data_IF_904095616000
#
_entry.id   IF_904095616000
#
_cell.length_a   1.000
_cell.length_b   1.000
_cell.length_c   1.000
_cell.angle_alpha   90.00
_cell.angle_beta   90.00
_cell.angle_gamma   90.00
#
_symmetry.space_group_name_H-M   'P 1'
#
loop_
_entity.id
_entity.type
_entity.pdbx_description
1 polymer ?
#
# COMPACT_ATOMS: atom_id res chain seq x y z
N UNK A 1 13.45 -37.30 -0.59
CA UNK A 1 12.64 -38.13 -0.58
C UNK A 1 11.82 -38.62 0.14
N UNK A 2 10.28 -38.37 -0.26
CA UNK A 2 9.21 -38.97 -0.35
C UNK A 2 7.57 -38.20 -0.75
N UNK A 3 7.44 -38.96 -2.31
CA UNK A 3 6.38 -37.98 -2.66
C UNK A 3 5.22 -38.47 -2.37
N UNK A 4 3.89 -38.01 -1.63
CA UNK A 4 2.70 -37.91 -1.95
C UNK A 4 1.69 -37.40 -2.42
N UNK A 5 1.45 -37.92 -3.56
CA UNK A 5 0.35 -37.25 -4.50
C UNK A 5 -1.15 -37.90 -4.20
N UNK A 6 -2.41 -36.95 -4.21
CA UNK A 6 -3.60 -37.62 -4.20
C UNK A 6 -4.65 -36.55 -5.48
N UNK A 7 -5.05 -37.53 -5.43
CA UNK A 7 -5.88 -37.48 -6.95
C UNK A 7 -7.52 -37.50 -6.43
N UNK A 8 -7.78 -36.67 -7.53
CA UNK A 8 -9.50 -36.68 -7.53
C UNK A 8 -10.05 -37.36 -7.84
N UNK A 9 -11.68 -38.02 -7.66
CA UNK A 9 -12.51 -38.56 -8.79
C UNK A 9 -13.82 -38.00 -9.41
N UNK A 10 -13.87 -38.00 -10.31
CA UNK A 10 -14.92 -37.29 -11.01
C UNK A 10 -16.09 -38.24 -10.82
N UNK A 11 -17.34 -38.03 -10.75
CA UNK A 11 -18.66 -38.97 -11.77
C UNK A 11 -19.61 -37.43 -12.22
N UNK A 12 -20.02 -38.06 -13.12
CA UNK A 12 -20.91 -37.47 -14.35
C UNK A 12 -22.27 -38.04 -14.14
N UNK A 13 -23.89 -37.54 -14.56
CA UNK A 13 -24.67 -37.97 -14.95
C UNK A 13 -25.76 -37.76 -15.03
N UNK A 14 -26.72 -37.61 -15.89
CA UNK A 14 -28.12 -37.81 -16.03
C UNK A 14 -29.34 -37.17 -15.20
N UNK A 15 -29.83 -36.26 -16.61
CA UNK A 15 -30.92 -36.16 -17.54
C UNK A 15 -32.22 -36.24 -17.18
N UNK A 16 -33.23 -35.46 -18.02
CA UNK A 16 -34.28 -35.38 -18.43
C UNK A 16 -35.69 -36.12 -18.02
N UNK A 17 -36.75 -34.76 -17.64
CA UNK A 17 -37.66 -35.09 -18.77
C UNK A 17 -38.41 -34.35 -19.02
N UNK A 18 -39.69 -34.36 -19.79
CA UNK A 18 -40.62 -33.21 -20.52
C UNK A 18 -42.06 -33.99 -20.06
N UNK A 19 -43.23 -32.64 -20.28
CA UNK A 19 -44.62 -33.18 -21.02
C UNK A 19 -45.79 -32.14 -20.62
N UNK A 20 -45.96 -31.13 -22.01
CA UNK A 20 -47.23 -31.76 -22.34
C UNK A 20 -48.48 -31.33 -21.79
N UNK A 21 -49.26 -31.33 -22.16
CA UNK A 21 -50.99 -31.13 -21.72
C UNK A 21 -51.79 -29.65 -22.49
N UNK A 22 -52.18 -29.10 -23.65
CA UNK A 22 -53.62 -29.17 -24.05
C UNK A 22 -54.70 -28.92 -23.45
N UNK A 23 -55.71 -27.56 -23.79
CA UNK A 23 -56.53 -27.05 -24.45
C UNK A 23 -58.04 -27.55 -24.18
N UNK A 24 -58.90 -27.28 -24.25
CA UNK A 24 -59.44 -25.87 -25.66
C UNK A 24 -60.40 -25.22 -25.57
N UNK A 25 -60.97 -24.49 -26.39
CA UNK A 25 -62.03 -23.90 -26.87
C UNK A 25 -63.44 -23.28 -26.16
N UNK A 26 -63.61 -22.21 -26.61
CA UNK A 26 -65.53 -22.10 -26.63
C UNK A 26 -65.92 -20.32 -26.71
N UNK A 27 -66.36 -20.89 -28.48
CA UNK A 27 -67.04 -19.66 -29.25
C UNK A 27 -68.67 -19.45 -28.93
N UNK A 28 -68.67 -18.15 -28.61
CA UNK A 28 -70.42 -17.56 -29.04
C UNK A 28 -70.52 -16.27 -29.87
N UNK A 29 -71.29 -16.38 -31.05
CA UNK A 29 -71.58 -15.11 -31.94
C UNK A 29 -72.97 -14.51 -31.45
N UNK A 30 -72.98 -13.97 -31.96
CA UNK A 30 -73.61 -12.58 -31.89
C UNK A 30 -75.20 -12.22 -31.96
N UNK A 31 -75.99 -11.36 -31.36
CA UNK A 31 -77.12 -10.86 -31.56
C UNK A 31 -77.05 -9.44 -32.42
N UNK A 32 -77.94 -9.12 -33.41
CA UNK A 32 -78.25 -8.13 -34.42
C UNK A 32 -79.20 -7.42 -33.73
N UNK A 33 -78.94 -6.06 -34.06
CA UNK A 33 -79.84 -4.72 -33.91
C UNK A 33 -80.87 -3.81 -34.79
N UNK A 34 -81.69 -3.61 -34.76
CA UNK A 34 -82.33 -2.83 -35.99
C UNK A 34 -82.24 -1.66 -36.11
N UNK A 35 -82.73 -1.06 -37.55
CA UNK A 35 -82.19 0.51 -37.95
C UNK A 35 -82.96 1.57 -37.70
N UNK A 36 -83.22 2.45 -36.32
CA UNK A 36 -84.07 3.25 -35.91
C UNK A 36 -83.04 4.19 -35.39
N UNK A 37 -82.25 3.91 -34.73
CA UNK A 37 -80.64 5.07 -34.07
C UNK A 37 -79.94 5.39 -34.87
N UNK A 38 -80.39 5.70 -35.91
CA UNK A 38 -78.92 5.94 -36.67
C UNK A 38 -78.97 7.35 -36.92
N UNK A 39 -79.73 8.34 -36.16
CA UNK A 39 -80.00 10.06 -36.31
C UNK A 39 -79.83 10.80 -35.28
N UNK A 40 -79.92 10.22 -34.22
CA UNK A 40 -79.64 10.98 -32.98
C UNK A 40 -78.08 11.06 -32.65
N UNK A 41 -77.52 9.97 -33.00
CA UNK A 41 -75.98 9.73 -32.94
C UNK A 41 -74.92 10.65 -33.57
N UNK A 42 -75.20 10.75 -35.03
CA UNK A 42 -74.31 11.69 -35.71
C UNK A 42 -74.07 12.79 -35.59
N UNK A 43 -74.73 14.17 -34.55
CA UNK A 43 -74.48 15.16 -33.95
C UNK A 43 -73.87 15.25 -32.42
N UNK A 44 -73.80 14.18 -31.66
CA UNK A 44 -73.11 14.05 -30.44
C UNK A 44 -71.78 13.38 -30.57
N UNK A 45 -71.53 12.49 -32.24
CA UNK A 45 -70.47 12.32 -32.42
C UNK A 45 -69.48 13.30 -32.81
N UNK A 46 -69.58 14.29 -33.48
CA UNK A 46 -69.19 15.70 -34.17
C UNK A 46 -68.64 16.08 -33.04
N UNK A 47 -69.32 16.56 -32.28
CA UNK A 47 -68.71 17.49 -31.10
C UNK A 47 -67.91 17.06 -30.11
N UNK A 48 -67.84 15.28 -29.74
CA UNK A 48 -67.29 14.34 -29.14
C UNK A 48 -66.04 14.29 -29.76
N UNK A 49 -65.61 14.30 -31.30
CA UNK A 49 -64.93 14.02 -31.97
C UNK A 49 -63.90 15.51 -32.01
N UNK A 50 -64.42 16.64 -32.02
CA UNK A 50 -63.69 17.68 -31.46
C UNK A 50 -63.13 18.29 -30.25
N UNK A 51 -63.39 17.80 -29.17
CA UNK A 51 -63.20 18.31 -28.15
C UNK A 51 -62.19 16.78 -28.16
N UNK A 52 -62.46 15.42 -28.42
CA UNK A 52 -61.03 14.74 -28.08
C UNK A 52 -59.61 14.94 -29.53
N UNK A 53 -60.19 15.44 -30.18
CA UNK A 53 -58.74 16.13 -30.80
C UNK A 53 -58.38 17.38 -30.43
N UNK A 54 -58.90 17.84 -29.89
CA UNK A 54 -58.54 19.38 -28.73
C UNK A 54 -57.55 18.86 -27.72
N UNK A 55 -57.73 17.85 -27.04
CA UNK A 55 -57.39 17.35 -26.31
C UNK A 55 -56.19 16.39 -26.49
N UNK A 56 -56.26 15.50 -27.59
CA UNK A 56 -54.95 14.74 -28.35
C UNK A 56 -53.81 15.59 -28.62
N UNK A 57 -54.53 17.15 -29.02
CA UNK A 57 -53.54 18.09 -29.71
C UNK A 57 -53.09 18.70 -28.23
N UNK A 58 -53.44 18.94 -27.18
CA UNK A 58 -53.32 19.51 -25.84
C UNK A 58 -52.27 18.40 -24.86
N UNK A 59 -52.74 17.32 -25.40
CA UNK A 59 -51.55 15.96 -25.01
C UNK A 59 -50.15 16.31 -25.42
N UNK A 60 -50.04 15.93 -27.16
CA UNK A 60 -49.03 16.29 -27.71
C UNK A 60 -48.41 17.34 -27.47
N UNK A 61 -48.96 18.44 -27.61
CA UNK A 61 -47.93 19.93 -27.38
C UNK A 61 -47.28 19.70 -26.17
N UNK A 62 -48.28 19.05 -24.78
CA UNK A 62 -47.59 18.41 -23.29
C UNK A 62 -46.18 17.89 -23.56
N UNK A 63 -46.08 16.70 -24.17
CA UNK A 63 -45.63 15.60 -24.50
C UNK A 63 -44.37 16.31 -25.12
N UNK A 64 -44.48 16.90 -26.51
CA UNK A 64 -43.41 17.86 -27.08
C UNK A 64 -42.89 18.41 -26.04
N UNK A 65 -43.63 19.34 -25.31
CA UNK A 65 -42.71 20.20 -24.50
C UNK A 65 -42.10 19.49 -23.29
N UNK A 66 -42.63 18.52 -22.58
CA UNK A 66 -41.80 17.38 -21.40
C UNK A 66 -40.72 16.88 -21.83
N UNK A 67 -40.59 16.29 -23.86
CA UNK A 67 -39.90 15.65 -24.23
C UNK A 67 -38.44 17.13 -24.83
N UNK A 68 -38.86 18.42 -25.00
CA UNK A 68 -37.56 18.93 -24.91
C UNK A 68 -37.38 19.26 -23.73
N UNK A 69 -37.95 19.61 -22.66
CA UNK A 69 -37.20 19.82 -20.94
C UNK A 69 -36.45 18.52 -21.33
N UNK A 70 -36.70 17.25 -21.46
CA UNK A 70 -35.97 15.78 -20.54
C UNK A 70 -34.84 16.24 -21.51
N UNK A 71 -34.88 16.78 -23.11
CA UNK A 71 -33.38 16.88 -23.64
C UNK A 71 -32.27 18.05 -23.44
N UNK A 72 -32.58 18.65 -22.34
CA UNK A 72 -31.71 19.12 -21.50
C UNK A 72 -30.93 19.23 -20.51
N UNK A 73 -30.75 17.71 -19.62
CA UNK A 73 -31.02 16.79 -18.66
C UNK A 73 -30.25 15.79 -18.64
N UNK A 74 -29.40 15.27 -19.97
CA UNK A 74 -28.76 14.58 -20.13
C UNK A 74 -27.54 14.72 -21.02
N UNK A 75 -26.78 15.85 -20.92
CA UNK A 75 -25.23 15.43 -20.99
C UNK A 75 -24.17 15.93 -19.85
N UNK A 76 -24.75 15.51 -18.84
CA UNK A 76 -24.02 15.05 -17.68
C UNK A 76 -23.19 13.40 -18.54
N UNK A 77 -22.65 13.59 -19.24
CA UNK A 77 -22.06 12.07 -19.37
C UNK A 77 -20.94 12.31 -18.23
N UNK A 78 -21.89 11.35 -17.48
CA UNK A 78 -20.91 10.63 -16.23
C UNK A 78 -19.69 10.00 -16.95
N UNK A 79 -18.61 10.37 -17.21
CA UNK A 79 -17.60 9.48 -17.23
C UNK A 79 -17.22 9.08 -16.07
N UNK A 80 -17.45 7.75 -15.78
CA UNK A 80 -17.55 6.29 -14.92
C UNK A 80 -15.58 7.18 -15.32
N UNK A 81 -14.97 7.87 -14.69
CA UNK A 81 -13.78 7.77 -14.01
C UNK A 81 -13.70 6.67 -12.89
N UNK A 82 -13.52 5.15 -13.69
CA UNK A 82 -12.89 4.16 -12.55
C UNK A 82 -12.34 5.01 -11.48
N UNK A 83 -12.41 4.85 -10.21
CA UNK A 83 -11.66 5.63 -9.31
C UNK A 83 -10.35 4.50 -9.41
N UNK A 84 -9.31 5.21 -8.92
CA UNK A 84 -7.93 4.13 -8.99
C UNK A 84 -8.13 3.41 -7.75
N UNK A 85 -9.20 3.52 -6.79
CA UNK A 85 -9.64 2.29 -5.61
C UNK A 85 -10.27 1.10 -6.31
N UNK A 86 -11.00 1.18 -7.93
CA UNK A 86 -11.37 0.23 -8.05
C UNK A 86 -10.36 -0.88 -8.86
N UNK A 87 -9.51 -0.41 -8.93
CA UNK A 87 -8.00 -1.19 -9.54
C UNK A 87 -7.27 -1.69 -8.27
N UNK A 88 -7.71 -0.54 -7.54
CA UNK A 88 -6.59 -1.16 -6.02
C UNK A 88 -6.96 -2.89 -5.39
N UNK A 89 -5.62 -3.65 -5.18
CA UNK A 89 -6.58 -4.97 -4.08
C UNK A 89 -7.65 -4.71 -3.77
N UNK A 90 -8.44 -5.88 -3.86
CA UNK A 90 -10.17 -5.82 -3.02
C UNK A 90 -9.48 -6.48 -1.99
N UNK A 91 -10.69 -6.31 -0.88
CA UNK A 91 -10.91 -6.94 0.58
C UNK A 91 -10.75 -8.51 0.27
N UNK A 92 -11.15 -8.75 -0.11
CA UNK A 92 -11.89 -10.12 -0.22
C UNK A 92 -10.61 -10.99 -1.11
N UNK A 93 -9.64 -10.67 -1.86
CA UNK A 93 -7.98 -11.11 -1.99
C UNK A 93 -7.57 -11.03 -0.64
N UNK A 94 -7.55 -10.50 0.69
CA UNK A 94 -6.97 -10.52 1.48
C UNK A 94 -7.46 -11.49 2.92
N UNK A 95 -9.19 -11.73 2.59
CA UNK A 95 -9.70 -12.15 3.36
C UNK A 95 -8.86 -13.89 3.48
N UNK A 96 -8.86 -14.34 4.84
CA UNK A 96 -7.79 -14.96 4.79
C UNK A 96 -7.37 -15.26 6.61
N UNK A 97 -7.21 -16.46 7.48
CA UNK A 97 -6.84 -17.08 8.77
C UNK A 97 -5.66 -17.82 7.97
N UNK A 98 -4.31 -16.77 9.15
CA UNK A 98 -3.21 -17.38 9.00
C UNK A 98 -2.34 -17.76 10.36
N UNK A 99 -2.02 -18.69 10.93
CA UNK A 99 -2.06 -19.79 12.75
C UNK A 99 -3.25 -18.73 13.21
N UNK A 100 -4.47 -19.28 12.82
CA UNK A 100 -5.42 -19.25 13.51
C UNK A 100 -6.40 -17.79 13.69
N UNK A 101 -5.61 -16.92 13.09
CA UNK A 101 -5.59 -15.51 13.57
C UNK A 101 -6.15 -14.51 12.08
N UNK A 102 -7.01 -14.22 11.87
CA UNK A 102 -8.05 -13.78 10.88
C UNK A 102 -7.50 -12.58 10.42
N UNK A 103 -6.66 -12.67 9.19
CA UNK A 103 -5.87 -11.39 8.12
C UNK A 103 -7.71 -10.96 6.99
N UNK A 104 -6.97 -9.51 7.16
CA UNK A 104 -7.59 -8.51 6.33
C UNK A 104 -7.16 -7.46 6.02
N UNK A 105 -7.64 -7.12 4.47
CA UNK A 105 -7.33 -5.66 3.85
C UNK A 105 -8.04 -4.20 4.80
N UNK A 106 -7.44 -3.25 5.04
CA UNK A 106 -8.50 -2.31 5.76
C UNK A 106 -8.01 -1.15 4.90
N UNK A 107 -9.01 -0.22 4.99
CA UNK A 107 -9.08 1.06 3.86
C UNK A 107 -9.15 2.45 4.92
N UNK A 108 -8.69 3.11 4.79
CA UNK A 108 -8.09 4.52 5.24
C UNK A 108 -8.40 5.14 4.41
N UNK A 109 -8.94 6.35 5.07
CA UNK A 109 -9.04 7.68 4.04
C UNK A 109 -9.21 8.78 4.57
N UNK A 110 -9.28 9.95 4.15
CA UNK A 110 -9.48 11.65 4.55
C UNK A 110 -10.63 12.26 3.29
N UNK A 111 -11.17 13.29 4.05
CA UNK A 111 -12.03 13.89 3.07
C UNK A 111 -11.26 14.76 1.56
N UNK A 112 -9.89 14.66 1.66
CA UNK A 112 -9.46 15.51 0.49
C UNK A 112 -8.93 14.08 -0.56
N UNK A 113 -9.43 12.74 -0.39
CA UNK A 113 -9.11 11.75 -1.36
C UNK A 113 -7.71 11.31 -1.39
N UNK A 114 -7.48 11.27 0.24
CA UNK A 114 -6.21 10.71 -0.07
C UNK A 114 -6.16 8.89 0.43
N UNK A 115 -6.18 7.87 0.24
CA UNK A 115 -6.79 6.62 0.45
C UNK A 115 -6.09 5.80 0.13
N UNK A 116 -5.82 4.90 1.36
CA UNK A 116 -4.51 3.95 1.94
C UNK A 116 -5.11 2.40 2.37
N UNK A 117 -4.46 1.32 1.97
CA UNK A 117 -4.90 -0.16 2.01
C UNK A 117 -3.70 -0.37 2.83
N UNK A 118 -3.90 -0.84 4.06
CA UNK A 118 -3.03 -1.54 4.65
C UNK A 118 -3.72 -3.00 5.24
N UNK A 119 -2.96 -4.15 5.18
CA UNK A 119 -3.39 -5.69 5.64
C UNK A 119 -2.55 -5.56 7.17
N UNK A 120 -3.26 -6.58 8.15
CA UNK A 120 -2.87 -6.52 9.11
C UNK A 120 -1.93 -8.08 9.17
N UNK A 121 -0.98 -8.66 8.15
CA UNK A 121 -0.20 -9.58 7.96
C UNK A 121 1.02 -8.51 7.71
N UNK A 122 1.46 -8.63 8.73
CA UNK A 122 3.10 -7.58 8.32
C UNK A 122 2.69 -6.37 8.50
N UNK A 123 1.37 -5.95 8.96
CA UNK A 123 1.12 -4.46 8.97
C UNK A 123 1.68 -3.72 7.98
N UNK A 124 1.39 -4.59 6.42
CA UNK A 124 2.06 -3.74 4.94
C UNK A 124 1.11 -3.09 4.82
N UNK A 125 1.49 -1.52 4.22
CA UNK A 125 0.68 -0.99 3.51
C UNK A 125 0.91 -1.26 2.21
N UNK A 126 -0.26 -1.50 1.76
CA UNK A 126 -0.85 -1.98 0.18
C UNK A 126 -0.71 -1.50 -0.92
N UNK A 127 -1.20 -0.47 -0.46
CA UNK A 127 -1.56 0.55 -1.49
C UNK A 127 -1.47 2.27 -1.10
N UNK A 128 -0.84 3.46 -1.63
CA UNK A 128 -1.25 4.96 -1.70
C UNK A 128 -1.69 5.27 -2.26
N UNK A 129 -2.76 6.05 -2.26
CA UNK A 129 -3.35 6.75 -3.22
C UNK A 129 -3.64 8.37 -2.83
N UNK A 130 -3.06 8.99 -4.09
CA UNK A 130 -2.87 10.49 -4.02
C UNK A 130 -3.19 11.21 -5.55
N UNK A 131 -3.61 12.45 -5.38
CA UNK A 131 -4.12 12.91 -6.61
C UNK A 131 -2.64 13.41 -7.38
N UNK A 132 -2.40 13.31 -8.60
CA UNK A 132 -0.70 13.85 -9.16
C UNK A 132 -1.54 15.46 -9.27
N UNK A 133 -0.34 16.13 -9.92
CA UNK A 133 -1.16 17.78 -10.34
C UNK A 133 -2.06 17.72 -10.65
N UNK A 134 -2.63 16.79 -11.80
CA UNK A 134 -3.87 16.92 -12.74
C UNK A 134 -5.09 16.40 -11.90
N UNK A 135 -4.60 16.21 -10.50
CA UNK A 135 -6.34 15.77 -10.03
C UNK A 135 -6.59 14.03 -10.05
N UNK A 136 -5.54 13.35 -10.67
CA UNK A 136 -5.97 11.78 -10.96
C UNK A 136 -5.27 11.08 -10.44
N UNK A 137 -6.14 10.27 -9.22
CA UNK A 137 -5.53 9.25 -8.14
C UNK A 137 -4.48 8.62 -8.92
N UNK A 138 -3.28 8.35 -7.99
CA UNK A 138 -1.96 7.58 -8.09
C UNK A 138 -1.76 6.57 -6.88
N UNK A 139 -1.48 5.46 -7.29
CA UNK A 139 -1.27 4.49 -6.24
C UNK A 139 0.46 4.50 -6.32
N UNK A 140 1.03 5.19 -5.09
CA UNK A 140 2.27 5.47 -5.11
C UNK A 140 3.25 4.42 -4.58
N UNK A 141 2.79 3.33 -4.01
CA UNK A 141 3.66 2.25 -3.46
C UNK A 141 3.78 0.79 -4.59
N UNK A 142 4.71 0.19 -4.24
CA UNK A 142 4.50 -1.17 -4.74
C UNK A 142 4.52 -1.92 -3.64
N UNK A 143 3.38 -2.84 -4.23
CA UNK A 143 3.00 -4.49 -3.54
C UNK A 143 2.46 -5.47 -4.36
N UNK A 144 1.73 -6.10 -3.88
CA UNK A 144 0.87 -7.56 -4.32
C UNK A 144 -0.66 -6.67 -4.47
N UNK A 145 -1.33 -7.73 -5.15
CA UNK A 145 -2.98 -7.91 -5.45
C UNK A 145 -3.62 -8.49 -4.36
N UNK A 146 -2.87 -9.80 -3.84
CA UNK A 146 -3.57 -10.74 -2.75
C UNK A 146 -2.23 -11.30 -1.60
N UNK A 147 -3.38 -11.64 -0.71
CA UNK A 147 -2.72 -12.20 0.54
C UNK A 147 -1.27 -13.37 0.29
N UNK A 148 -1.75 -13.74 -1.05
CA UNK A 148 -0.75 -15.52 -1.10
C UNK A 148 0.02 -14.94 -1.72
N UNK A 149 0.46 -13.94 -2.41
CA UNK A 149 1.83 -13.44 -2.76
C UNK A 149 2.48 -12.74 -1.97
N UNK A 150 2.24 -12.23 -0.50
CA UNK A 150 2.69 -11.78 0.60
C UNK A 150 3.02 -12.80 1.60
N UNK A 151 2.41 -13.87 1.33
CA UNK A 151 3.15 -15.00 2.51
C UNK A 151 3.75 -15.93 1.06
N UNK A 152 4.31 -15.96 0.24
CA UNK A 152 5.08 -17.00 -0.51
C UNK A 152 6.37 -16.02 -0.37
N UNK A 153 6.81 -16.25 0.85
CA UNK A 153 8.42 -15.88 0.98
C UNK A 153 8.97 -16.85 -0.45
N UNK A 154 8.91 -17.65 -0.92
CA UNK A 154 9.99 -18.09 -2.00
C UNK A 154 9.61 -17.83 -3.60
N UNK A 155 8.37 -17.51 -3.58
CA UNK A 155 7.97 -17.14 -5.09
C UNK A 155 8.45 -15.66 -5.08
N UNK A 156 7.87 -15.02 -4.24
CA UNK A 156 7.82 -13.62 -3.82
C UNK A 156 7.99 -12.98 -2.56
N UNK A 157 9.72 -12.85 -2.38
CA UNK A 157 10.56 -12.49 -1.38
C UNK A 157 10.42 -10.91 -1.78
N UNK A 158 10.07 -10.40 -0.43
CA UNK A 158 9.73 -9.15 -0.56
C UNK A 158 9.35 -8.68 0.85
N UNK A 159 9.39 -7.12 1.63
CA UNK A 159 9.20 -6.66 2.69
C UNK A 159 8.07 -5.41 2.07
N UNK A 160 7.92 -5.49 0.47
CA UNK A 160 6.96 -4.50 0.45
C UNK A 160 6.21 -3.86 1.36
N UNK A 161 6.08 -2.52 1.93
CA UNK A 161 4.69 -2.22 2.75
C UNK A 161 4.99 -2.34 4.24
N UNK A 162 5.82 -3.69 4.57
CA UNK A 162 6.07 -3.93 6.01
C UNK A 162 6.51 -3.33 7.46
N UNK A 163 5.77 -3.44 7.90
CA UNK A 163 5.96 -2.85 9.60
C UNK A 163 7.16 -3.70 9.91
N UNK A 164 8.34 -3.66 10.10
CA UNK A 164 9.98 -4.08 10.41
C UNK A 164 10.33 -4.05 11.75
N UNK A 165 10.13 -5.05 12.50
CA UNK A 165 10.69 -5.53 13.71
C UNK A 165 10.89 -7.00 14.11
N UNK A 166 11.46 -7.50 15.23
CA UNK A 166 11.70 -6.75 16.37
C UNK A 166 13.20 -5.55 15.74
N UNK A 167 14.03 -5.68 15.24
CA UNK A 167 15.11 -5.06 14.37
C UNK A 167 15.31 -4.90 13.33
N UNK A 168 14.85 -3.40 12.54
CA UNK A 168 15.22 -3.29 11.33
C UNK A 168 16.23 -2.93 11.14
N UNK A 169 16.89 -3.52 9.37
CA UNK A 169 17.94 -3.41 8.60
C UNK A 169 18.84 -4.57 9.63
N UNK A 170 20.34 -4.51 9.62
CA UNK A 170 21.22 -5.69 9.85
C UNK A 170 21.64 -5.19 11.39
N UNK A 171 22.01 -6.64 12.12
CA UNK A 171 22.91 -7.00 13.46
C UNK A 171 23.85 -7.83 13.06
N UNK A 172 25.10 -7.41 12.81
CA UNK A 172 26.55 -8.20 12.71
C UNK A 172 26.88 -9.55 13.25
N UNK A 173 26.83 -10.75 12.33
CA UNK A 173 26.91 -12.00 12.78
C UNK A 173 25.41 -12.26 13.64
N UNK A 174 24.98 -12.08 13.42
CA UNK A 174 23.52 -12.13 14.36
C UNK A 174 23.43 -11.74 15.83
N UNK A 175 24.78 -11.38 16.40
CA UNK A 175 25.17 -11.01 17.57
C UNK A 175 24.76 -9.93 18.01
N UNK A 176 24.09 -10.07 19.73
CA UNK A 176 23.77 -8.51 20.52
C UNK A 176 24.69 -9.01 21.40
N UNK A 177 24.67 -8.41 22.64
CA UNK A 177 25.12 -8.18 24.21
C UNK A 177 23.80 -7.72 24.73
N UNK A 178 23.16 -8.22 25.71
CA UNK A 178 22.00 -7.30 26.57
C UNK A 178 21.99 -7.91 27.82
N UNK A 179 22.31 -7.46 28.85
CA UNK A 179 22.88 -7.23 30.39
C UNK A 179 23.88 -7.91 30.37
N UNK A 180 24.90 -7.88 29.51
CA UNK A 180 25.76 -8.61 30.13
C UNK A 180 26.08 -10.19 29.25
N UNK A 181 24.80 -10.88 28.84
CA UNK A 181 24.94 -11.62 28.18
C UNK A 181 24.72 -11.88 26.78
N UNK A 182 25.57 -12.27 26.27
CA UNK A 182 25.93 -12.81 24.53
C UNK A 182 24.62 -13.50 24.16
N UNK A 183 24.11 -13.11 22.99
CA UNK A 183 22.92 -14.12 22.39
C UNK A 183 23.29 -14.07 20.80
N UNK A 184 22.64 -15.24 20.39
CA UNK A 184 22.80 -15.15 18.97
C UNK A 184 21.65 -15.73 18.14
N UNK A 185 21.16 -14.30 17.73
CA UNK A 185 20.34 -14.15 16.66
C UNK A 185 20.57 -15.14 15.40
N UNK A 186 19.43 -15.53 14.79
CA UNK A 186 18.84 -16.39 13.48
C UNK A 186 19.66 -15.45 12.44
N UNK A 187 20.46 -15.68 11.50
CA UNK A 187 21.39 -15.25 10.49
C UNK A 187 20.37 -15.43 9.24
N UNK A 188 19.94 -14.25 8.16
CA UNK A 188 19.47 -14.36 7.40
C UNK A 188 19.32 -14.00 5.79
N UNK A 189 21.00 -12.98 6.14
CA UNK A 189 21.38 -12.36 4.82
C UNK A 189 22.77 -12.17 5.23
N UNK A 190 23.80 -12.53 4.26
CA UNK A 190 25.03 -12.41 4.40
C UNK A 190 25.59 -12.36 5.42
N UNK A 191 25.29 -13.84 6.33
CA UNK A 191 25.85 -14.31 7.67
C UNK A 191 25.09 -12.76 8.98
N UNK A 192 24.35 -12.24 8.54
CA UNK A 192 24.02 -11.00 9.08
C UNK A 192 21.93 -11.79 9.68
N UNK A 193 21.79 -10.60 10.80
CA UNK A 193 20.63 -11.09 11.16
C UNK A 193 19.73 -9.85 10.21
N UNK A 194 18.64 -9.95 9.17
CA UNK A 194 18.31 -8.69 8.91
C UNK A 194 16.82 -8.56 9.19
N UNK A 195 16.30 -7.47 9.71
CA UNK A 195 14.81 -7.32 9.70
C UNK A 195 13.84 -8.46 10.45
N UNK A 196 14.78 -8.31 11.77
CA UNK A 196 14.26 -9.18 12.56
C UNK A 196 14.76 -11.06 12.60
N UNK A 197 15.10 -11.37 11.65
CA UNK A 197 15.51 -12.60 11.29
C UNK A 197 14.15 -13.33 10.49
N UNK A 198 14.70 -14.66 9.95
CA UNK A 198 14.05 -15.10 9.01
C UNK A 198 12.47 -15.16 9.06
N UNK A 199 11.94 -14.80 10.43
CA UNK A 199 10.55 -14.91 10.34
C UNK A 199 10.16 -13.89 11.86
N UNK A 200 10.89 -12.79 10.62
CA UNK A 200 10.51 -11.04 11.71
C UNK A 200 8.78 -10.79 11.78
N UNK A 201 8.67 -9.31 12.21
CA UNK A 201 7.70 -9.33 12.13
C UNK A 201 7.13 -8.72 11.07
N UNK A 202 7.72 -8.75 9.79
CA UNK A 202 6.99 -8.91 8.58
C UNK A 202 5.98 -10.07 7.94
N UNK A 203 6.17 -11.03 8.61
CA UNK A 203 5.40 -13.00 8.22
C UNK A 203 4.37 -12.49 9.70
N UNK A 204 3.86 -11.68 10.39
CA UNK A 204 3.60 -12.21 11.78
C UNK A 204 1.95 -11.47 11.07
N UNK A 205 0.81 -11.95 11.87
CA UNK A 205 -0.11 -11.65 12.03
C UNK A 205 -0.57 -10.29 13.09
N UNK A 206 -0.57 -9.08 12.93
CA UNK A 206 -0.99 -8.27 14.09
C UNK A 206 -2.69 -8.72 14.36
N UNK A 207 -3.28 -8.48 15.58
CA UNK A 207 -4.47 -7.70 15.80
C UNK A 207 -4.73 -6.69 15.70
N UNK A 208 -5.76 -6.43 15.26
CA UNK A 208 -5.90 -5.26 14.57
C UNK A 208 -7.68 -4.68 14.93
N UNK A 209 -7.49 -3.09 15.50
CA UNK A 209 -8.73 -1.91 15.38
C UNK A 209 -8.94 -1.23 14.50
N UNK A 210 -9.69 -0.84 13.80
CA UNK A 210 -10.15 0.32 13.13
C UNK A 210 -10.77 1.05 13.95
N UNK A 211 -10.39 2.11 14.69
CA UNK A 211 -10.84 3.43 15.31
C UNK A 211 -11.38 4.26 15.09
N UNK A 212 -11.48 4.89 13.30
CA UNK A 212 -12.18 5.40 12.65
C UNK A 212 -11.64 5.43 11.09
N UNK A 213 -12.23 5.87 10.53
CA UNK A 213 -12.45 5.75 8.81
C UNK A 213 -10.73 6.17 8.29
N UNK A 214 -10.43 7.36 8.91
CA UNK A 214 -8.10 7.42 9.00
C UNK A 214 -7.71 6.73 9.85
N UNK A 215 -8.05 6.15 10.94
CA UNK A 215 -7.05 5.44 11.57
C UNK A 215 -7.41 3.83 12.23
N UNK A 216 -6.32 2.91 11.84
CA UNK A 216 -6.14 1.55 12.27
C UNK A 216 -4.62 1.41 13.27
N UNK A 217 -5.19 0.59 14.58
CA UNK A 217 -4.13 0.47 15.12
C UNK A 217 -3.86 -0.71 14.91
N UNK A 218 -2.45 -1.19 15.04
CA UNK A 218 -2.07 -2.95 14.91
C UNK A 218 -1.62 -3.16 16.04
N UNK A 219 -1.51 -4.21 16.79
CA UNK A 219 -1.04 -4.40 17.82
C UNK A 219 -0.09 -5.55 17.95
N UNK A 220 0.84 -6.51 18.24
CA UNK A 220 1.26 -7.75 18.00
C UNK A 220 2.41 -8.03 19.67
N UNK A 221 2.18 -9.33 19.72
CA UNK A 221 2.43 -9.69 20.84
C UNK A 221 3.88 -10.65 20.36
N UNK A 222 5.29 -10.53 20.83
CA UNK A 222 6.35 -11.16 20.59
C UNK A 222 7.29 -11.58 21.96
N UNK A 223 7.08 -13.06 21.68
CA UNK A 223 7.24 -13.99 22.95
C UNK A 223 8.50 -13.61 23.30
N UNK A 224 8.62 -13.69 24.76
CA UNK A 224 10.55 -14.11 25.21
C UNK A 224 11.02 -15.16 24.09
N UNK A 225 12.37 -14.90 23.61
CA UNK A 225 12.82 -15.45 22.71
C UNK A 225 12.49 -15.57 21.24
N UNK A 226 11.80 -15.00 20.98
CA UNK A 226 11.11 -15.12 19.60
C UNK A 226 12.30 -14.41 18.37
N UNK A 227 12.70 -15.09 17.36
CA UNK A 227 13.70 -15.05 17.33
C UNK A 227 15.36 -14.84 17.79
N UNK A 228 15.52 -15.57 18.91
CA UNK A 228 16.13 -15.75 19.97
C UNK A 228 16.25 -13.68 21.13
N UNK A 229 15.57 -12.85 20.69
CA UNK A 229 15.59 -11.86 21.22
C UNK A 229 14.67 -12.02 22.25
N UNK A 230 15.57 -11.18 23.84
CA UNK A 230 14.97 -11.46 24.68
C UNK A 230 13.86 -11.16 25.30
N UNK A 231 12.75 -11.50 26.12
CA UNK A 231 11.90 -10.12 26.42
C UNK A 231 10.69 -10.56 25.77
N UNK A 232 9.56 -10.22 26.44
CA UNK A 232 8.16 -10.39 25.95
C UNK A 232 7.95 -9.06 25.63
N UNK A 233 7.64 -8.83 24.28
CA UNK A 233 7.24 -7.55 23.58
C UNK A 233 5.89 -7.47 22.97
N UNK A 234 4.99 -6.69 23.59
CA UNK A 234 3.70 -5.77 23.41
C UNK A 234 4.21 -4.48 22.14
N UNK A 235 4.13 -4.66 20.77
CA UNK A 235 4.33 -3.98 19.78
C UNK A 235 2.90 -2.87 19.33
N UNK A 236 3.17 -1.79 19.16
CA UNK A 236 1.78 -1.17 18.38
C UNK A 236 2.30 -0.08 17.16
N UNK A 237 1.47 -0.63 16.35
CA UNK A 237 1.46 0.28 14.72
C UNK A 237 0.45 1.05 14.75
N UNK A 238 0.15 2.36 14.79
CA UNK A 238 -0.94 3.09 14.46
C UNK A 238 -0.40 3.58 13.41
N UNK A 239 -1.28 3.91 11.75
CA UNK A 239 -1.34 4.22 10.87
C UNK A 239 -2.84 5.10 11.13
N UNK A 240 -2.09 6.15 10.72
CA UNK A 240 -3.36 7.62 10.76
C UNK A 240 -3.51 8.34 9.16
N UNK A 241 -4.44 8.03 8.28
CA UNK A 241 -4.48 9.10 6.80
C UNK A 241 -4.84 10.55 7.60
N UNK A 242 -4.36 11.41 7.99
CA UNK A 242 -4.27 12.77 7.85
C UNK A 242 -5.20 14.30 7.07
N UNK A 243 -5.72 15.14 7.39
CA UNK A 243 -6.60 15.79 6.37
C UNK A 243 -5.32 16.43 5.74
N UNK A 244 -4.73 16.92 5.97
CA UNK A 244 -3.55 17.44 4.83
C UNK A 244 -2.51 16.76 4.24
N UNK A 245 -3.37 15.33 4.01
CA UNK A 245 -2.64 14.08 3.02
C UNK A 245 -1.60 13.43 3.33
N UNK A 246 -1.17 13.51 4.51
CA UNK A 246 0.24 12.54 5.21
C UNK A 246 -0.56 11.22 5.72
N UNK A 247 0.70 9.95 5.42
CA UNK A 247 0.15 9.14 6.25
C UNK A 247 1.26 9.24 7.18
N UNK A 248 0.78 8.93 8.65
CA UNK A 248 1.13 9.10 9.78
C UNK A 248 1.23 8.06 10.33
N UNK A 249 2.80 7.77 10.87
CA UNK A 249 2.73 5.92 11.30
C UNK A 249 3.54 6.40 12.84
N UNK A 250 2.71 5.84 13.92
CA UNK A 250 3.27 5.96 15.12
C UNK A 250 3.74 4.77 15.55
N UNK A 251 4.94 4.12 16.36
CA UNK A 251 5.16 3.02 16.49
C UNK A 251 5.29 3.19 18.35
N UNK A 252 5.29 2.09 19.27
CA UNK A 252 5.25 1.94 20.36
C UNK A 252 5.48 -0.07 21.00
N UNK A 253 6.10 0.41 21.83
CA UNK A 253 6.79 -0.83 22.58
C UNK A 253 6.56 -0.63 23.64
N UNK A 254 6.44 -1.70 24.60
CA UNK A 254 6.76 -2.37 26.03
C UNK A 254 7.41 -3.78 26.26
N UNK A 255 8.48 -4.12 26.75
CA UNK A 255 8.89 -5.06 27.50
C UNK A 255 8.41 -5.63 29.04
N UNK A 256 8.93 -6.96 29.20
CA UNK A 256 9.39 -7.65 30.71
C UNK A 256 10.55 -7.48 30.99
N UNK A 257 11.59 -8.03 29.63
CA UNK A 257 12.80 -7.88 29.96
C UNK A 257 13.69 -6.95 29.16
N UNK A 258 15.17 -6.66 29.55
CA UNK A 258 15.45 -5.69 28.76
C UNK A 258 15.90 -6.61 27.19
N UNK A 259 15.50 -5.90 26.38
CA UNK A 259 15.51 -6.11 24.75
C UNK A 259 16.30 -5.07 24.03
N UNK A 260 16.11 -5.60 22.57
CA UNK A 260 16.54 -3.72 21.55
C UNK A 260 15.47 -3.99 20.71
N UNK A 261 14.76 -2.84 20.07
CA UNK A 261 14.16 -2.39 19.61
C UNK A 261 14.41 -1.64 18.62
N UNK A 262 14.15 -1.56 17.14
CA UNK A 262 14.18 -0.81 16.11
C UNK A 262 12.99 -1.04 15.16
N UNK A 263 12.01 -0.05 14.78
CA UNK A 263 10.81 -0.56 13.99
C UNK A 263 11.12 0.72 12.64
N UNK A 264 10.58 0.00 11.72
CA UNK A 264 10.35 0.88 10.37
C UNK A 264 9.12 0.71 10.05
N UNK A 265 8.68 1.17 8.86
CA UNK A 265 7.98 0.95 7.12
C UNK A 265 8.75 0.75 5.83
N UNK A 266 8.54 -0.62 5.86
CA UNK A 266 9.67 -0.85 3.87
C UNK A 266 9.10 -0.54 2.77
N UNK A 267 8.15 0.71 3.03
CA UNK A 267 7.70 1.00 1.73
C UNK A 267 7.91 1.49 0.67
N UNK A 268 8.08 1.06 -0.62
CA UNK A 268 8.83 1.30 -2.22
C UNK A 268 7.91 1.77 -2.77
N UNK A 269 8.37 3.64 -2.81
CA UNK A 269 7.50 4.79 -3.35
C UNK A 269 7.53 4.45 -5.01
N UNK A 270 7.24 4.52 -5.52
CA UNK A 270 6.74 5.08 -7.08
C UNK A 270 6.02 5.95 -7.63
N UNK A 271 6.51 7.52 -7.10
CA UNK A 271 5.74 8.83 -7.01
C UNK A 271 4.96 9.11 -8.69
N UNK A 272 5.25 8.15 -9.40
CA UNK A 272 4.95 8.33 -11.15
C UNK A 272 3.51 7.49 -11.13
N UNK A 273 2.91 6.94 -10.07
CA UNK A 273 2.09 5.59 -10.27
C UNK A 273 1.83 4.88 -10.93
N UNK A 274 2.70 4.50 -11.63
CA UNK A 274 3.16 3.43 -12.79
C UNK A 274 4.36 2.77 -12.95
N UNK A 275 4.60 1.78 -11.83
CA UNK A 275 6.00 1.27 -11.76
C UNK A 275 6.36 0.31 -13.20
N UNK A 276 6.27 0.71 -14.12
CA UNK A 276 7.23 0.45 -15.47
C UNK A 276 8.05 1.51 -15.05
N UNK A 277 8.00 2.52 -14.78
CA UNK A 277 8.81 3.14 -14.72
C UNK A 277 9.50 3.64 -13.63
N UNK A 278 11.44 3.76 -13.90
CA UNK A 278 11.93 3.72 -12.92
C UNK A 278 12.21 5.03 -12.21
N UNK A 279 12.53 4.86 -11.08
CA UNK A 279 12.37 6.22 -10.34
C UNK A 279 13.62 6.85 -10.17
N UNK A 280 14.37 6.64 -11.18
CA UNK A 280 15.82 7.41 -11.81
C UNK A 280 15.43 9.21 -11.92
N UNK A 281 14.61 9.64 -12.43
CA UNK A 281 14.58 10.83 -12.89
C UNK A 281 13.81 11.51 -11.56
N UNK A 282 13.40 10.61 -10.58
CA UNK A 282 12.94 10.98 -9.34
C UNK A 282 13.67 12.42 -8.60
N UNK A 283 13.69 13.11 -8.03
CA UNK A 283 14.49 14.11 -7.03
C UNK A 283 14.54 13.85 -6.13
N UNK A 284 15.31 13.67 -5.43
CA UNK A 284 15.86 13.56 -3.63
C UNK A 284 16.76 14.90 -2.81
N UNK A 285 16.17 15.06 -1.52
CA UNK A 285 16.70 15.88 -0.74
C UNK A 285 17.07 15.25 0.05
N UNK A 286 18.12 15.07 1.01
CA UNK A 286 17.92 14.63 2.61
C UNK A 286 18.46 15.75 3.32
N UNK A 287 18.08 15.72 4.49
CA UNK A 287 18.23 16.93 5.95
C UNK A 287 19.38 16.38 6.38
N UNK A 288 20.63 15.80 5.68
CA UNK A 288 21.34 15.20 6.19
C UNK A 288 23.14 15.26 5.83
N UNK A 289 24.03 15.32 6.31
CA UNK A 289 25.76 15.91 6.37
C UNK A 289 26.46 14.48 6.58
N UNK A 290 26.02 13.67 6.75
CA UNK A 290 26.74 12.35 7.27
C UNK A 290 25.40 10.80 6.90
N UNK A 291 26.55 9.91 6.29
CA UNK A 291 25.94 8.47 6.23
C UNK A 291 26.79 7.37 6.75
N UNK A 292 26.04 6.27 7.03
CA UNK A 292 27.13 5.07 7.15
C UNK A 292 27.21 4.16 6.83
N UNK A 293 29.38 4.42 5.74
CA UNK A 293 29.59 3.25 4.86
C UNK A 293 29.11 2.52 5.38
N UNK A 294 28.65 1.08 4.39
CA UNK A 294 28.77 -0.21 4.50
C UNK A 294 29.96 -1.17 4.08
N UNK A 295 30.07 -2.65 4.22
CA UNK A 295 31.37 -3.28 3.75
C UNK A 295 30.38 -4.01 2.14
N UNK A 296 30.86 -5.12 2.06
CA UNK A 296 30.61 -5.63 0.83
C UNK A 296 29.19 -6.69 1.25
N UNK A 297 29.28 -6.66 2.47
CA UNK A 297 27.65 -7.53 3.55
C UNK A 297 26.45 -6.59 3.77
N UNK A 298 26.72 -5.19 3.06
CA UNK A 298 26.10 -4.68 3.22
C UNK A 298 25.82 -3.92 5.18
N UNK A 299 26.79 -4.74 5.69
CA UNK A 299 27.01 -4.28 7.34
C UNK A 299 28.37 -3.19 7.42
N UNK A 300 27.24 -1.93 8.38
CA UNK A 300 27.98 -0.84 8.57
C UNK A 300 29.22 -0.86 9.21
N UNK A 301 29.83 -0.29 8.52
CA UNK A 301 31.78 -0.61 9.20
C UNK A 301 32.03 0.32 10.43
N UNK A 302 30.88 1.24 10.88
CA UNK A 302 31.23 1.85 12.54
C UNK A 302 31.05 3.48 12.61
N UNK A 303 31.85 3.65 11.08
CA UNK A 303 32.01 4.84 10.67
C UNK A 303 30.71 5.75 10.52
N UNK A 304 30.66 7.00 11.16
CA UNK A 304 30.15 8.12 10.35
C UNK A 304 30.73 9.09 9.41
N UNK A 305 30.40 9.12 8.11
CA UNK A 305 31.38 9.49 6.99
C UNK A 305 30.70 10.84 6.48
N UNK A 306 31.08 12.12 5.79
CA UNK A 306 30.44 13.20 5.89
C UNK A 306 29.74 12.87 4.29
N UNK A 307 29.04 13.44 4.30
CA UNK A 307 28.29 13.03 2.28
C UNK A 307 29.12 14.14 1.28
N UNK A 308 29.70 15.14 2.14
CA UNK A 308 30.35 16.45 1.35
C UNK A 308 31.64 15.76 0.38
N UNK A 309 32.02 16.49 -0.68
CA UNK A 309 32.25 15.96 -2.12
C UNK A 309 32.29 14.28 -2.56
N UNK A 310 31.13 13.45 -2.01
CA UNK A 310 30.64 12.37 -2.29
C UNK A 310 29.54 12.01 -2.98
N UNK A 311 29.22 11.01 -3.64
CA UNK A 311 27.69 10.87 -4.44
C UNK A 311 26.89 10.18 -3.97
N UNK A 312 26.99 10.78 -2.24
CA UNK A 312 26.28 10.44 -1.29
C UNK A 312 25.44 11.88 -0.92
N UNK A 313 26.21 13.06 -1.50
CA UNK A 313 25.44 14.20 -0.72
C UNK A 313 23.95 14.96 -1.55
N UNK A 314 23.41 14.22 -0.85
CA UNK A 314 21.73 14.70 -1.06
C UNK A 314 21.41 16.09 -0.35
N UNK A 315 22.55 16.94 0.34
CA UNK A 315 21.73 18.26 1.04
C UNK A 315 21.23 19.58 -0.28
N UNK A 316 21.55 19.11 -1.22
CA UNK A 316 20.87 19.62 -2.54
C UNK A 316 19.88 18.81 -3.25
N UNK A 317 19.23 19.04 -3.68
CA UNK A 317 18.29 18.19 -4.42
C UNK A 317 18.92 18.23 -6.12
N UNK A 318 18.82 16.66 -6.53
CA UNK A 318 19.71 16.64 -7.60
C UNK A 318 18.30 14.97 -7.67
N UNK A 319 18.32 14.36 -9.78
CA UNK A 319 18.18 13.48 -9.54
C UNK A 319 18.66 12.04 -8.77
N UNK A 320 17.57 11.16 -8.77
CA UNK A 320 18.36 9.47 -8.15
C UNK A 320 19.28 9.30 -8.67
N UNK A 321 19.16 9.36 -10.39
CA UNK A 321 19.85 8.65 -11.40
C UNK A 321 21.17 9.02 -11.95
N UNK A 322 21.67 10.47 -11.32
CA UNK A 322 22.28 11.40 -11.79
C UNK A 322 23.58 11.04 -11.55
N UNK A 323 23.75 10.15 -10.26
CA UNK A 323 25.23 9.60 -10.27
C UNK A 323 25.24 7.87 -10.20
N UNK A 324 23.94 7.25 -9.87
CA UNK A 324 24.15 5.62 -10.39
C UNK A 324 24.43 5.76 -11.92
N UNK A 325 25.56 5.53 -12.40
CA UNK A 325 26.41 5.20 -13.39
C UNK A 325 27.01 3.91 -13.82
N UNK A 326 27.61 3.69 -14.71
CA UNK A 326 27.95 2.27 -15.13
C UNK A 326 29.58 2.87 -14.10
N UNK A 327 29.62 3.93 -14.40
CA UNK A 327 31.58 4.18 -13.90
C UNK A 327 31.19 4.11 -12.62
N UNK A 328 29.99 5.06 -11.80
CA UNK A 328 30.27 5.13 -10.54
C UNK A 328 30.10 3.38 -9.61
N UNK A 329 29.10 3.04 -10.24
CA UNK A 329 29.05 2.00 -9.85
C UNK A 329 30.17 0.41 -9.74
N UNK A 330 31.24 0.92 -10.90
CA UNK A 330 32.45 0.30 -11.30
C UNK A 330 33.46 1.03 -9.77
N UNK A 331 33.52 1.83 -9.69
CA UNK A 331 35.16 2.66 -9.63
C UNK A 331 35.05 3.23 -7.72
N UNK A 332 33.51 3.73 -7.44
CA UNK A 332 33.38 4.21 -6.24
C UNK A 332 32.48 2.80 -5.22
N UNK A 333 33.40 2.79 -4.16
CA UNK A 333 32.96 1.08 -3.51
C UNK A 333 31.83 1.32 -2.87
N UNK A 334 31.06 2.62 -2.42
CA UNK A 334 30.07 2.18 -1.53
C UNK A 334 28.70 2.47 -2.53
N UNK A 335 29.08 2.56 -3.71
CA UNK A 335 27.94 2.65 -4.99
C UNK A 335 27.96 1.22 -5.39
N UNK A 336 29.15 0.97 -5.57
CA UNK A 336 29.67 -0.77 -5.93
C UNK A 336 28.72 -1.87 -5.15
N UNK A 337 28.87 -1.55 -3.53
CA UNK A 337 28.60 -2.31 -2.43
C UNK A 337 27.09 -2.35 -2.51
N UNK A 338 26.40 -0.99 -2.77
CA UNK A 338 25.09 -1.09 -2.87
C UNK A 338 24.54 -0.98 -4.06
N UNK A 339 25.09 -1.30 -5.08
CA UNK A 339 24.53 -1.47 -6.51
C UNK A 339 23.70 0.10 -6.93
N UNK A 340 24.21 0.99 -6.61
CA UNK A 340 23.49 2.11 -5.78
C UNK A 340 23.33 2.57 -4.93
N UNK A 341 21.79 3.09 -4.24
CA UNK A 341 21.73 3.39 -2.83
C UNK A 341 21.34 2.60 -1.82
N UNK A 342 21.75 2.15 -0.93
CA UNK A 342 21.28 0.81 -0.17
C UNK A 342 22.42 1.15 1.38
N UNK A 343 21.64 2.64 1.70
CA UNK A 343 22.35 3.10 3.18
C UNK A 343 21.73 3.92 4.04
N UNK A 344 22.50 4.09 4.89
CA UNK A 344 21.79 4.36 6.26
C UNK A 344 21.98 6.08 6.05
N UNK A 345 21.50 7.56 6.04
CA UNK A 345 21.80 8.74 6.23
C UNK A 345 21.85 9.12 7.89
N UNK A 346 22.34 9.77 8.59
CA UNK A 346 22.57 10.24 9.57
C UNK A 346 21.51 11.73 9.21
N UNK A 347 20.57 12.10 10.02
CA UNK A 347 19.64 12.83 10.20
C UNK A 347 19.86 14.03 10.82
N UNK A 348 20.45 15.20 10.16
CA UNK A 348 20.47 16.22 10.64
C UNK A 348 19.26 17.11 12.05
N UNK A 349 18.25 16.50 11.46
CA UNK A 349 17.03 16.66 12.03
C UNK A 349 16.69 16.33 13.99
N UNK A 350 18.39 15.57 14.29
CA UNK A 350 18.03 15.11 15.63
C UNK A 350 16.61 14.84 16.36
N UNK A 351 15.49 14.23 15.62
CA UNK A 351 14.38 13.73 15.76
C UNK A 351 13.50 14.57 15.83
N UNK A 352 13.70 16.08 15.56
CA UNK A 352 12.63 16.91 15.37
C UNK A 352 11.28 16.25 14.25
N UNK A 353 10.08 16.22 15.01
CA UNK A 353 9.12 15.71 13.97
C UNK A 353 8.47 17.01 12.86
N UNK A 354 8.57 18.40 13.50
CA UNK A 354 8.44 19.26 12.94
C UNK A 354 9.46 19.99 11.47
N UNK A 355 10.60 19.29 11.80
CA UNK A 355 12.19 19.29 10.69
C UNK A 355 12.02 18.58 8.99
N UNK A 356 11.22 18.75 8.47
CA UNK A 356 11.46 17.78 7.39
C UNK A 356 12.75 17.11 6.98
N UNK A 357 12.99 15.77 6.84
CA UNK A 357 14.11 15.00 6.86
C UNK A 357 14.42 14.56 5.85
N UNK A 358 13.10 14.41 4.69
CA UNK A 358 13.71 13.98 3.30
C UNK A 358 12.58 15.25 2.56
N UNK A 359 12.89 15.34 0.94
CA UNK A 359 11.74 15.88 0.01
C UNK A 359 12.45 14.29 -0.92
N UNK A 360 11.18 14.05 -1.80
CA UNK A 360 11.15 13.47 -2.76
C UNK A 360 9.99 13.97 -3.77
N UNK A 361 10.49 14.01 -5.33
CA UNK A 361 9.27 14.66 -6.43
C UNK A 361 9.89 14.13 -7.85
N UNK A 362 8.80 13.53 -8.19
CA UNK A 362 8.47 12.86 -9.51
C UNK A 362 7.85 13.83 -10.53
N UNK A 363 8.54 14.03 -11.29
CA UNK A 363 8.51 14.92 -12.23
C UNK A 363 7.48 14.76 -13.19
N UNK A 364 7.35 13.49 -13.49
CA UNK A 364 6.29 12.93 -14.41
C UNK A 364 4.99 13.11 -13.63
N UNK A 365 4.51 13.15 -12.52
CA UNK A 365 3.33 13.03 -11.49
C UNK A 365 3.05 14.22 -11.62
N UNK A 366 4.09 15.16 -11.11
CA UNK A 366 3.93 16.43 -10.29
C UNK A 366 3.50 15.94 -8.82
N UNK A 367 3.96 14.58 -8.22
CA UNK A 367 3.68 14.16 -6.82
C UNK A 367 5.29 14.59 -6.31
N UNK A 368 5.11 15.49 -4.85
CA UNK A 368 6.13 15.46 -3.87
C UNK A 368 5.37 14.63 -2.61
N UNK A 369 6.28 14.04 -2.28
CA UNK A 369 6.60 13.60 -0.51
C UNK A 369 7.73 13.92 0.30
N UNK A 370 7.23 14.39 1.26
CA UNK A 370 7.87 15.33 2.41
C UNK A 370 7.71 13.79 3.75
N UNK A 371 8.68 13.78 4.11
CA UNK A 371 9.26 12.34 5.17
C UNK A 371 9.58 13.58 6.52
N UNK A 372 8.96 13.16 7.68
CA UNK A 372 9.70 13.60 8.96
C UNK A 372 9.57 12.59 9.65
N UNK A 373 10.67 12.59 10.96
CA UNK A 373 10.59 11.41 11.89
C UNK A 373 11.20 11.98 12.90
N UNK A 374 11.03 10.75 14.09
CA UNK A 374 11.88 11.18 15.37
C UNK A 374 12.75 10.11 15.16
N UNK A 375 12.90 9.26 14.36
CA UNK A 375 14.54 8.62 14.69
C UNK A 375 15.57 9.02 13.97
N UNK A 376 16.79 9.13 14.33
CA UNK A 376 18.14 9.93 14.11
C UNK A 376 18.81 9.32 12.78
N UNK A 377 18.12 8.29 11.76
CA UNK A 377 18.57 7.97 10.34
C UNK A 377 17.62 7.59 9.84
N UNK A 378 17.92 7.45 7.91
CA UNK A 378 16.88 6.76 7.15
C UNK A 378 17.64 6.16 6.28
N UNK A 379 17.28 5.06 6.22
CA UNK A 379 17.74 3.80 5.71
C UNK A 379 17.02 4.58 3.73
N UNK A 380 18.16 4.91 2.71
CA UNK A 380 17.77 5.27 1.38
C UNK A 380 17.84 3.75 0.61
N UNK A 381 17.12 3.12 0.02
CA UNK A 381 17.34 2.32 -0.74
C UNK A 381 16.60 1.86 -2.56
N UNK A 382 16.96 2.21 -3.18
CA UNK A 382 16.74 2.73 -4.54
C UNK A 382 16.27 1.39 -5.22
N UNK A 383 15.88 0.30 -5.00
CA UNK A 383 15.60 -0.89 -5.06
C UNK A 383 16.17 -1.56 -6.35
N UNK A 384 17.93 -1.76 -5.94
CA UNK A 384 18.37 -2.23 -6.59
C UNK A 384 18.62 -3.47 -7.04
N UNK A 385 17.83 -4.37 -6.19
CA UNK A 385 18.01 -6.34 -6.01
C UNK A 385 16.69 -6.00 -6.69
N UNK A 386 15.73 -5.42 -7.11
CA UNK A 386 14.32 -5.84 -7.55
C UNK A 386 14.87 -6.30 -9.32
N UNK A 387 14.64 -7.73 -9.56
CA UNK A 387 15.58 -8.26 -10.81
C UNK A 387 14.11 -8.85 -11.22
N UNK A 388 13.22 -8.44 -11.49
CA UNK A 388 11.87 -8.76 -12.25
C UNK A 388 11.04 -10.21 -12.02
N UNK A 389 11.48 -10.80 -10.68
CA UNK A 389 10.49 -11.90 -10.13
C UNK A 389 9.49 -11.66 -9.77
N UNK A 390 9.45 -10.37 -9.31
CA UNK A 390 8.09 -9.94 -8.13
C UNK A 390 7.06 -9.29 -8.86
N UNK A 391 6.16 -10.24 -9.08
CA UNK A 391 4.77 -10.13 -10.48
C UNK A 391 3.57 -9.12 -9.24
N UNK A 392 3.81 -7.72 -9.22
CA UNK A 392 3.60 -6.66 -8.34
C UNK A 392 1.80 -6.81 -8.74
N UNK A 393 1.21 -5.48 -8.33
CA UNK A 393 -0.07 -5.03 -8.46
C UNK A 393 -0.39 -4.30 -9.79
N UNK A 394 -1.38 -4.48 -10.31
CA UNK A 394 -2.25 -4.45 -11.54
C UNK A 394 -1.33 -5.05 -13.05
N UNK A 395 -0.93 -6.49 -12.12
CA UNK A 395 0.07 -7.36 -13.65
C UNK A 395 1.32 -6.67 -14.29
N UNK A 396 1.84 -5.80 -13.11
CA UNK A 396 3.38 -4.96 -13.33
C UNK A 396 4.41 -6.02 -12.89
N UNK A 397 5.37 -6.10 -13.78
CA UNK A 397 6.84 -6.69 -13.13
C UNK A 397 7.63 -5.99 -12.37
N UNK A 398 8.00 -6.17 -11.57
CA UNK A 398 9.05 -4.89 -10.58
C UNK A 398 10.01 -4.98 -11.14
N UNK A 399 10.77 -4.53 -11.89
CA UNK A 399 11.99 -4.25 -12.16
C UNK A 399 12.96 -3.45 -11.29
N UNK A 400 14.48 -3.85 -11.37
CA UNK A 400 15.51 -3.00 -10.92
C UNK A 400 15.22 -1.18 -10.99
N UNK A 401 15.34 -0.83 -9.59
CA UNK A 401 15.02 0.99 -9.48
C UNK A 401 13.43 1.20 -9.93
N UNK A 402 12.69 0.21 -9.94
CA UNK A 402 11.53 1.03 -9.80
C UNK A 402 10.47 1.30 -8.54
N UNK A 403 11.47 1.13 -7.55
CA UNK A 403 10.57 1.54 -5.96
C UNK A 403 12.11 2.17 -5.52
N UNK A 404 11.65 3.37 -4.30
CA UNK A 404 12.59 3.61 -3.67
C UNK A 404 11.83 3.44 -2.00
N UNK A 405 12.73 3.04 -0.94
CA UNK A 405 12.32 3.06 0.30
C UNK A 405 13.23 4.04 1.03
N UNK A 406 12.36 4.64 1.88
CA UNK A 406 12.74 5.75 2.98
C UNK A 406 12.34 5.15 4.09
N UNK A 407 13.37 3.99 5.04
CA UNK A 407 12.82 3.79 6.20
C UNK A 407 13.82 4.41 7.44
N UNK A 408 12.88 4.89 8.50
CA UNK A 408 13.32 6.00 9.53
C UNK A 408 13.59 4.60 10.39
N UNK A 409 15.05 5.59 11.25
CA UNK A 409 15.56 3.59 11.96
C UNK A 409 16.76 4.55 13.10
N UNK A 410 16.62 3.78 13.79
CA UNK A 410 18.37 3.74 14.49
C UNK A 410 19.14 3.00 13.82
N UNK A 411 20.44 3.38 13.51
CA UNK A 411 21.35 3.31 12.41
C UNK A 411 21.90 1.31 12.36
N UNK A 412 22.18 1.01 11.14
CA UNK A 412 22.44 -0.60 10.97
C UNK A 412 23.22 -1.07 12.50
N UNK A 413 23.43 -2.17 12.76
CA UNK A 413 24.23 -2.46 14.17
C UNK A 413 24.15 -1.66 15.47
N UNK A 414 23.70 -0.69 15.64
CA UNK A 414 23.66 0.38 16.81
C UNK A 414 23.32 -1.16 17.88
N UNK A 415 22.99 -1.87 18.53
CA UNK A 415 22.90 -3.01 19.45
C UNK A 415 25.11 -3.06 19.89
N UNK A 416 25.55 -3.09 18.72
CA UNK A 416 27.10 -3.11 18.78
C UNK A 416 28.13 -2.14 18.62
N UNK A 417 27.30 -0.59 18.15
CA UNK A 417 27.75 -0.07 18.22
C UNK A 417 27.66 1.28 19.67
N UNK A 418 28.23 1.02 20.75
CA UNK A 418 28.01 1.96 22.18
C UNK A 418 27.42 3.79 22.02
N UNK A 419 28.31 4.06 20.89
CA UNK A 419 28.56 5.41 20.77
C UNK A 419 27.34 5.92 19.40
N UNK A 420 26.38 4.89 19.06
CA UNK A 420 25.10 5.15 18.02
C UNK A 420 24.06 5.20 19.25
N UNK A 421 22.94 5.82 19.00
CA UNK A 421 21.66 5.54 19.29
C UNK A 421 21.32 4.32 19.76
N UNK A 422 20.94 4.16 21.65
CA UNK A 422 20.55 3.23 21.47
C UNK A 422 19.33 2.47 21.60
N UNK A 423 19.54 1.12 20.76
CA UNK A 423 17.85 0.50 20.76
C UNK A 423 17.71 -0.29 21.69
N UNK A 424 18.18 0.01 22.96
CA UNK A 424 18.09 -0.85 24.24
C UNK A 424 16.41 -0.60 24.64
N UNK A 425 15.86 -1.62 25.28
CA UNK A 425 14.17 -0.76 25.99
C UNK A 425 14.37 -1.84 27.16
N UNK A 426 14.12 -1.01 28.25
CA UNK A 426 14.01 -1.91 29.46
C UNK A 426 12.63 -1.98 30.14
N UNK A 427 12.46 -3.06 30.92
CA UNK A 427 10.84 -3.12 31.76
C UNK A 427 10.84 -1.90 32.30
N UNK A 428 9.45 -1.27 32.09
CA UNK A 428 9.06 0.25 32.43
C UNK A 428 9.32 1.21 31.64
N UNK A 429 10.24 0.86 31.04
CA UNK A 429 10.10 1.85 29.74
C UNK A 429 8.95 1.74 28.53
N UNK A 430 9.22 2.58 27.72
CA UNK A 430 8.79 2.53 26.60
C UNK A 430 8.98 2.92 25.45
N UNK A 431 8.97 2.27 24.28
CA UNK A 431 9.72 3.17 22.78
C UNK A 431 9.05 3.68 22.32
N UNK A 432 9.33 4.51 21.47
CA UNK A 432 8.28 5.36 20.70
C UNK A 432 9.07 5.52 19.50
N UNK A 433 8.08 5.78 18.37
CA UNK A 433 8.96 6.19 17.20
C UNK A 433 7.74 6.77 16.18
N UNK A 434 7.78 7.80 15.23
CA UNK A 434 6.88 8.35 14.21
C UNK A 434 7.65 8.54 13.31
N UNK A 435 6.88 8.53 12.25
CA UNK A 435 7.58 8.70 10.62
C UNK A 435 6.01 9.12 10.07
N UNK A 436 6.25 10.45 9.11
CA UNK A 436 5.31 11.07 8.56
C UNK A 436 5.04 11.26 7.25
N UNK A 437 4.74 10.54 5.73
CA UNK A 437 4.63 10.69 4.63
C UNK A 437 3.92 11.52 4.29
N UNK A 438 4.46 12.71 4.03
CA UNK A 438 2.99 13.99 3.60
C UNK A 438 2.93 13.91 1.93
N UNK A 439 2.17 13.84 1.62
CA UNK A 439 1.56 13.49 -0.22
C UNK A 439 1.04 15.18 -0.31
N UNK A 440 1.97 16.57 -1.59
CA UNK A 440 1.63 16.97 -2.53
C UNK A 440 1.81 17.05 -3.31
N UNK A 441 1.23 18.40 -4.42
CA UNK A 441 2.21 18.62 -5.78
C UNK A 441 2.71 19.90 -5.93
N UNK A 442 3.42 19.85 -7.02
CA UNK A 442 4.47 20.99 -7.56
C UNK A 442 3.85 21.66 -8.69
#
# INVERSE_FOLDING_TARGET
>A
MLTASWAYPHTDDIARTSKTGTGPSGRRRPACLTPQAHRHILLCTENLIKITLKDIQMKNLIKASLFAMMSFVTACTTSTSTSVLDKCPQQEAFDSVVNEIPVKLFHLTNAKGMDVLITNFGGRVVSVCVPDRNGVQQDVVLGFDNLKQYTDSVNSPSDFGAAIGRYANRIKDGKITVDGTAIQLPTNNFGHTLHGGPDGWQYKVYSAEQTSENTLKLTLVSEDGDMNFPGKVTAKVVYTVTDDNALDISYEATTDKTTIINMTNHSYFNLSGDANNTILEDSLLLNSSNFTPVDSTFMTTGEIRSVEATLFDFRKMKAIGQDITDDNLKNDEQMRFGNGYDHNWVLDTKGDINTCAAVLKCPKSGIMLQMYTTEPGVQVYTGNFLDSTAHGKYGVVYAQRTGICLETQKYPDSPNKPEWPSPLLKPGEKYTSRCIYKFSTF
#
